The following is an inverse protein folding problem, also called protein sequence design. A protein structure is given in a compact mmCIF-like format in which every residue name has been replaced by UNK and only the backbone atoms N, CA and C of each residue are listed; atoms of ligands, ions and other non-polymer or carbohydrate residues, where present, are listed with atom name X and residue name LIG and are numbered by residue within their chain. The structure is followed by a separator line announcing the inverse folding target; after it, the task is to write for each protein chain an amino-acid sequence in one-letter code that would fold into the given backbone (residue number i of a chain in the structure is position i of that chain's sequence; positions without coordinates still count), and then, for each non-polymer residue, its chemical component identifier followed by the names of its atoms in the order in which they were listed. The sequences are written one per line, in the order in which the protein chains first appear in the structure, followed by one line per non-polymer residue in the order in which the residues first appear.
data_IF_190245963925
#
_entry.id   IF_190245963925
#
_cell.length_a   1.000
_cell.length_b   1.000
_cell.length_c   1.000
_cell.angle_alpha   90.00
_cell.angle_beta   90.00
_cell.angle_gamma   90.00
#
_symmetry.space_group_name_H-M   'P 1'
#
loop_
_entity.id
_entity.type
_entity.pdbx_description
1 polymer ?
#
# COMPACT_ATOMS: atom_id res chain seq x y z
N UNK A 1 4.40 5.55 21.18
CA UNK A 1 4.36 6.89 20.61
C UNK A 1 2.93 7.67 20.04
N UNK A 2 2.65 9.00 20.28
CA UNK A 2 1.68 10.07 20.34
C UNK A 2 1.87 9.87 18.84
N UNK A 3 0.99 9.59 17.92
CA UNK A 3 1.04 9.57 16.29
C UNK A 3 0.60 10.99 16.44
N UNK A 4 1.20 12.31 15.75
CA UNK A 4 0.22 13.33 15.21
C UNK A 4 -0.15 13.35 14.01
N UNK A 5 0.56 12.95 12.80
CA UNK A 5 -0.05 13.26 11.19
C UNK A 5 0.84 11.88 10.80
N UNK A 6 0.42 11.70 10.03
CA UNK A 6 0.55 10.06 8.74
C UNK A 6 0.18 10.76 7.30
N UNK A 7 1.23 10.76 6.76
CA UNK A 7 1.43 11.28 5.77
C UNK A 7 2.30 9.66 4.52
N UNK A 8 1.20 9.90 3.31
CA UNK A 8 1.68 9.19 2.05
C UNK A 8 2.51 10.12 1.03
N UNK A 9 3.37 9.09 0.70
CA UNK A 9 4.60 9.44 -0.33
C UNK A 9 4.90 8.75 -1.36
N UNK A 10 5.17 8.81 -2.34
CA UNK A 10 5.25 8.05 -3.82
C UNK A 10 4.26 7.55 -4.84
N UNK A 11 3.25 8.11 -4.45
CA UNK A 11 1.88 8.12 -5.36
C UNK A 11 1.36 9.28 -6.21
N UNK A 12 2.72 10.32 -6.44
CA UNK A 12 2.24 11.83 -7.29
C UNK A 12 1.83 11.56 -8.57
N UNK A 13 2.66 10.93 -9.29
CA UNK A 13 2.90 10.12 -10.40
C UNK A 13 1.74 9.16 -11.20
N UNK A 14 0.73 8.05 -10.39
CA UNK A 14 0.08 7.34 -10.72
C UNK A 14 -1.01 7.77 -10.81
N UNK A 15 -1.91 7.13 -11.77
CA UNK A 15 -3.33 7.53 -12.27
C UNK A 15 -3.91 7.62 -11.28
N UNK A 16 -4.32 6.41 -10.56
CA UNK A 16 -5.35 5.86 -9.26
C UNK A 16 -4.68 6.49 -8.50
N UNK A 17 -3.94 7.12 -8.20
CA UNK A 17 -3.09 8.13 -6.37
C UNK A 17 -4.54 8.09 -5.71
N UNK A 18 -5.62 8.97 -5.91
CA UNK A 18 -6.95 8.69 -5.15
C UNK A 18 -7.22 7.92 -4.66
N UNK A 19 -7.26 6.43 -5.59
CA UNK A 19 -7.69 5.26 -5.04
C UNK A 19 -6.52 4.26 -4.01
N UNK A 20 -5.21 4.73 -4.56
CA UNK A 20 -4.25 3.69 -3.63
C UNK A 20 -4.25 4.79 -1.92
N UNK A 21 -4.08 5.89 -2.32
CA UNK A 21 -4.38 6.29 -1.41
C UNK A 21 -4.77 6.01 -0.07
N UNK A 22 -6.58 6.53 -0.41
CA UNK A 22 -7.63 6.02 0.02
C UNK A 22 -7.36 4.38 1.05
N UNK A 23 -6.22 3.57 0.17
CA UNK A 23 -6.47 1.80 0.34
C UNK A 23 -5.69 1.59 1.36
N UNK A 24 -4.22 2.68 1.66
CA UNK A 24 -3.65 3.11 2.31
C UNK A 24 -4.00 2.97 3.73
N UNK A 25 -4.88 4.46 3.99
CA UNK A 25 -5.93 4.82 4.97
C UNK A 25 -6.70 3.77 5.50
N UNK A 26 -7.29 3.33 4.80
CA UNK A 26 -8.34 2.01 5.21
C UNK A 26 -7.56 0.87 5.27
N UNK A 27 -6.13 0.74 5.31
CA UNK A 27 -5.31 -0.44 5.95
C UNK A 27 -4.98 -0.21 6.87
N UNK A 28 -4.82 0.85 7.03
CA UNK A 28 -4.08 1.73 8.84
C UNK A 28 -5.14 1.70 9.87
N UNK A 29 -4.54 0.82 10.86
CA UNK A 29 -4.76 1.02 12.42
C UNK A 29 -4.54 2.03 12.59
N UNK A 30 -3.36 2.88 12.34
CA UNK A 30 -2.82 3.52 13.42
C UNK A 30 -3.78 4.89 12.97
N UNK A 31 -4.04 5.73 13.80
CA UNK A 31 -4.57 6.98 13.31
C UNK A 31 -4.08 8.53 14.27
N UNK A 32 -4.09 9.63 13.66
CA UNK A 32 -3.39 10.83 14.41
C UNK A 32 -4.79 11.09 15.56
N UNK A 33 -3.71 11.31 16.41
CA UNK A 33 -4.08 11.16 17.75
C UNK A 33 -3.63 10.01 18.70
N UNK A 34 -3.64 8.79 17.71
CA UNK A 34 -3.83 7.38 18.27
C UNK A 34 -2.20 7.08 19.03
N UNK A 35 -2.10 6.32 20.28
CA UNK A 35 -0.72 5.87 20.74
C UNK A 35 -0.65 4.69 19.54
N UNK A 36 0.53 4.19 18.92
CA UNK A 36 0.94 3.40 18.72
C UNK A 36 2.25 2.81 18.96
N UNK A 37 2.78 1.81 18.55
CA UNK A 37 4.01 0.43 19.24
C UNK A 37 4.53 -0.10 17.72
N UNK A 38 5.80 -0.54 18.22
CA UNK A 38 6.38 -0.93 17.05
C UNK A 38 5.42 -2.32 16.23
N UNK A 39 4.89 -3.24 17.25
CA UNK A 39 4.28 -4.26 16.59
C UNK A 39 2.68 -3.74 15.79
N UNK A 40 2.36 -2.96 16.17
CA UNK A 40 1.18 -2.35 15.43
C UNK A 40 1.32 -1.54 14.22
N UNK A 41 2.78 -0.98 13.71
CA UNK A 41 3.12 -0.41 12.48
C UNK A 41 3.79 -1.90 11.85
N UNK A 42 4.33 -3.16 12.33
CA UNK A 42 4.33 -4.17 11.27
C UNK A 42 3.05 -4.66 11.22
N UNK A 43 2.23 -4.61 11.77
CA UNK A 43 0.67 -4.84 11.60
C UNK A 43 0.48 -4.07 10.32
N UNK A 44 0.30 -2.91 10.61
CA UNK A 44 0.07 -1.76 9.45
C UNK A 44 0.87 -2.19 8.22
N UNK A 45 1.67 -1.94 7.92
CA UNK A 45 2.87 -2.80 7.13
C UNK A 45 2.56 -3.94 6.41
N UNK A 46 2.14 -5.12 7.19
CA UNK A 46 1.38 -6.15 6.49
C UNK A 46 0.12 -5.83 5.91
N UNK A 47 -1.07 -5.04 6.63
CA UNK A 47 -2.13 -4.74 5.77
C UNK A 47 -1.99 -4.25 4.66
N UNK A 48 -1.16 -2.84 4.48
CA UNK A 48 -0.82 -2.77 3.16
C UNK A 48 -0.68 -3.12 2.32
N UNK A 49 0.71 -4.17 2.50
CA UNK A 49 0.84 -5.43 1.34
C UNK A 49 0.40 -6.19 1.23
N UNK A 50 -1.09 -6.59 1.81
CA UNK A 50 -2.19 -7.47 1.79
C UNK A 50 -2.96 -6.84 0.96
N UNK A 51 -2.95 -5.54 0.58
CA UNK A 51 -3.94 -4.55 -0.08
C UNK A 51 -3.46 -5.15 -2.02
N UNK A 52 -2.79 -5.99 -2.21
CA UNK A 52 -2.00 -6.19 -3.19
C UNK A 52 -1.23 -4.93 -4.55
N UNK A 53 -1.70 -3.85 -4.18
CA UNK A 53 -1.51 -2.84 -4.66
C UNK A 53 -0.10 -1.95 -4.64
N UNK A 54 1.23 -2.37 -4.18
CA UNK A 54 1.91 -1.83 -3.50
C UNK A 54 3.04 -2.91 -3.57
N UNK A 55 4.17 -2.77 -4.25
CA UNK A 55 5.55 -3.75 -4.54
C UNK A 55 6.26 -3.23 -3.19
N UNK A 56 6.59 -2.05 -2.46
CA UNK A 56 7.13 -1.85 -1.65
C UNK A 56 6.46 -0.79 -1.10
N UNK A 57 7.03 -1.37 0.40
CA UNK A 57 5.97 -0.11 1.50
C UNK A 57 7.19 -0.15 2.81
N UNK A 58 7.49 0.78 2.90
CA UNK A 58 8.09 1.76 4.17
C UNK A 58 7.44 2.54 4.99
N UNK A 59 7.32 1.81 6.69
CA UNK A 59 6.76 3.13 6.99
C UNK A 59 7.75 3.56 8.09
N UNK A 60 8.24 5.15 8.41
CA UNK A 60 8.60 5.73 8.79
C UNK A 60 8.19 6.65 10.19
N UNK A 61 8.63 6.43 11.35
CA UNK A 61 8.63 7.60 12.71
C UNK A 61 9.66 8.82 12.42
N UNK A 62 9.32 9.71 12.23
CA UNK A 62 9.76 10.94 12.59
C UNK A 62 9.25 12.35 13.44
N UNK A 63 10.22 12.12 14.37
CA UNK A 63 9.67 12.96 15.35
C UNK A 63 9.53 14.79 14.91
N UNK A 64 8.46 14.77 15.68
CA UNK A 64 8.05 16.24 15.28
C UNK A 64 8.08 16.90 15.96
N UNK A 65 7.06 18.64 16.28
CA UNK A 65 6.52 19.17 17.56
C UNK A 65 5.78 19.15 18.06
N UNK A 66 4.67 18.24 17.57
CA UNK A 66 3.55 18.18 18.58
C UNK A 66 3.51 16.42 18.42
N UNK A 67 4.70 15.66 18.41
CA UNK A 67 4.60 13.94 18.16
C UNK A 67 5.26 13.04 17.01
N UNK A 68 5.04 12.25 16.68
CA UNK A 68 5.68 11.25 15.86
C UNK A 68 4.61 11.34 14.63
N UNK A 69 5.53 12.17 13.72
CA UNK A 69 5.16 11.97 11.94
C UNK A 69 5.08 10.28 11.49
N UNK A 70 4.32 9.84 11.28
CA UNK A 70 4.46 8.75 10.58
C UNK A 70 4.62 8.92 8.87
N UNK A 71 5.46 8.60 8.26
CA UNK A 71 6.00 9.12 6.66
C UNK A 71 6.20 6.96 6.22
N UNK A 72 4.66 7.37 5.10
CA UNK A 72 4.47 5.55 4.67
C UNK A 72 4.69 5.87 3.13
N UNK A 73 6.37 5.48 2.96
CA UNK A 73 6.52 5.46 1.98
C UNK A 73 6.53 4.32 0.75
N UNK A 74 5.22 4.65 -0.45
CA UNK A 74 4.91 3.29 -0.82
C UNK A 74 5.09 3.73 -2.47
N UNK A 75 5.93 2.22 -3.18
CA UNK A 75 5.96 1.81 -4.01
C UNK A 75 4.74 1.13 -5.19
N UNK A 76 3.55 2.10 -5.80
CA UNK A 76 2.32 1.50 -6.57
C UNK A 76 2.77 0.31 -7.65
N UNK A 77 2.35 -0.64 -7.72
CA UNK A 77 2.28 -1.82 -9.16
C UNK A 77 2.26 -0.86 -9.88
N UNK A 78 2.72 -1.28 -11.02
CA UNK A 78 2.42 -0.66 -12.60
C UNK A 78 1.48 -0.62 -13.11
N UNK A 79 0.46 -0.28 -13.99
CA UNK A 79 -1.04 -0.38 -14.66
C UNK A 79 -0.40 -1.89 -15.65
N UNK A 80 -1.33 -2.38 -15.16
CA UNK A 80 -1.41 -4.06 -16.06
C UNK A 80 -1.63 -3.72 -17.42
N UNK A 81 -0.65 -4.40 -18.53
CA UNK A 81 -0.61 -3.92 -19.98
C UNK A 81 -1.55 -5.34 -20.72
N UNK A 82 -0.42 -6.42 -20.14
CA UNK A 82 -0.88 -7.32 -20.81
C UNK A 82 -0.33 -8.89 -20.01
N UNK A 83 -1.03 -9.70 -19.53
CA UNK A 83 -0.56 -10.68 -19.05
C UNK A 83 -0.18 -12.24 -20.05
N UNK A 84 0.94 -12.55 -20.19
CA UNK A 84 1.93 -13.83 -21.29
C UNK A 84 1.34 -14.69 -20.46
N UNK A 85 1.06 -15.98 -20.81
CA UNK A 85 1.42 -17.55 -20.83
C UNK A 85 2.30 -18.48 -21.22
N UNK A 86 3.67 -18.38 -20.69
CA UNK A 86 4.35 -18.96 -20.72
C UNK A 86 4.02 -20.57 -21.25
N UNK A 87 3.06 -20.93 -20.98
CA UNK A 87 2.56 -22.57 -20.96
C UNK A 87 1.59 -22.42 -21.97
N UNK A 88 1.70 -22.81 -23.31
CA UNK A 88 0.88 -22.44 -24.10
C UNK A 88 -0.16 -24.20 -23.91
N UNK A 89 0.01 -25.16 -22.70
CA UNK A 89 -1.16 -26.20 -22.99
C UNK A 89 -1.82 -25.92 -21.99
N UNK A 90 -1.60 -24.98 -21.14
CA UNK A 90 -2.42 -24.32 -20.23
C UNK A 90 -3.95 -23.21 -20.99
N UNK A 91 -3.40 -23.18 -22.23
CA UNK A 91 -4.60 -22.30 -22.76
C UNK A 91 -5.61 -22.96 -22.93
N UNK A 92 -7.20 -22.65 -22.58
CA UNK A 92 -8.59 -23.50 -22.66
C UNK A 92 -8.62 -23.51 -24.55
N UNK A 93 -9.13 -24.90 -25.39
CA UNK A 93 -9.21 -24.91 -26.37
C UNK A 93 -9.99 -24.11 -26.72
N UNK A 94 -9.62 -23.39 -27.77
CA UNK A 94 -10.94 -22.41 -28.13
C UNK A 94 -12.55 -23.00 -28.62
N UNK A 95 -12.53 -23.91 -28.48
CA UNK A 95 -14.04 -24.62 -28.55
C UNK A 95 -14.73 -24.32 -27.09
N UNK A 96 -14.19 -23.91 -26.11
CA UNK A 96 -14.85 -23.69 -24.81
C UNK A 96 -14.81 -22.66 -24.08
N UNK A 97 -14.76 -21.51 -25.09
CA UNK A 97 -14.37 -19.95 -24.58
C UNK A 97 -15.55 -19.64 -25.41
N UNK A 98 -16.99 -19.83 -25.19
CA UNK A 98 -18.20 -19.07 -25.43
C UNK A 98 -19.08 -17.94 -24.66
#
# INVERSE_FOLDING_TARGET
MLVSEVAVVGLADHPDKERLERAIYDALTVRPGSSTSRSSLKTDLAAIYATGWFSDVRIQPVDGPLGVRLVVNVTPNPVLKEVLLDNPKALLPKERIK
#
